data_IF_552613507818
#
_entry.id   IF_552613507818
#
_cell.length_a   1.000
_cell.length_b   1.000
_cell.length_c   1.000
_cell.angle_alpha   90.00
_cell.angle_beta   90.00
_cell.angle_gamma   90.00
#
_symmetry.space_group_name_H-M   'P 1'
#
loop_
_entity.id
_entity.type
_entity.pdbx_description
1 polymer ?
#
# COMPACT_ATOMS: atom_id res chain seq x y z
N UNK A 1 -23.80 -26.31 40.92
CA UNK A 1 -24.37 -27.37 39.50
C UNK A 1 -22.73 -27.42 38.98
N UNK A 2 -22.34 -28.15 39.21
CA UNK A 2 -20.93 -28.48 38.47
C UNK A 2 -20.90 -28.92 36.61
N UNK A 3 -20.89 -27.83 35.80
CA UNK A 3 -21.21 -28.16 34.21
C UNK A 3 -19.57 -28.70 33.61
N UNK A 4 -19.58 -29.83 32.79
CA UNK A 4 -18.64 -30.40 32.74
C UNK A 4 -18.49 -29.83 30.80
N UNK A 5 -17.40 -28.96 30.98
CA UNK A 5 -17.35 -27.97 29.25
C UNK A 5 -16.38 -28.49 28.89
N UNK A 6 -16.44 -28.99 27.17
CA UNK A 6 -16.01 -29.70 26.40
C UNK A 6 -15.64 -29.69 25.32
N UNK A 7 -14.01 -28.49 24.50
CA UNK A 7 -13.72 -28.34 23.75
C UNK A 7 -13.98 -29.44 22.51
N UNK A 8 -15.14 -29.60 21.50
CA UNK A 8 -14.92 -30.84 20.50
C UNK A 8 -14.59 -30.29 19.16
N UNK A 9 -14.13 -29.19 18.82
CA UNK A 9 -13.14 -29.02 18.04
C UNK A 9 -13.74 -27.42 17.18
N UNK A 10 -13.31 -27.23 16.06
CA UNK A 10 -13.33 -25.93 15.22
C UNK A 10 -14.37 -26.12 14.02
N UNK A 11 -15.76 -25.17 14.05
CA UNK A 11 -16.62 -25.02 13.13
C UNK A 11 -15.86 -25.00 12.18
N UNK A 12 -15.84 -26.33 10.95
CA UNK A 12 -15.79 -26.58 9.54
C UNK A 12 -17.00 -26.03 8.62
N UNK A 13 -16.81 -24.64 8.10
CA UNK A 13 -17.82 -24.48 7.39
C UNK A 13 -18.35 -24.69 6.11
N UNK A 14 -17.47 -25.36 5.12
CA UNK A 14 -17.23 -25.79 3.98
C UNK A 14 -17.98 -27.19 4.30
N UNK A 15 -17.68 -28.04 5.35
CA UNK A 15 -18.68 -29.04 5.51
C UNK A 15 -19.54 -29.20 6.82
N UNK A 16 -20.35 -28.02 6.72
CA UNK A 16 -21.18 -27.75 7.77
C UNK A 16 -21.35 -28.68 8.98
N UNK A 17 -19.91 -29.35 9.50
CA UNK A 17 -19.85 -29.82 10.87
C UNK A 17 -18.68 -29.40 11.63
N UNK A 18 -18.57 -29.74 12.62
CA UNK A 18 -17.27 -29.41 13.87
C UNK A 18 -16.30 -30.39 13.36
N UNK A 19 -15.05 -29.51 12.77
CA UNK A 19 -13.74 -30.89 12.55
C UNK A 19 -13.15 -30.55 13.93
N UNK A 20 -13.13 -32.59 14.38
CA UNK A 20 -12.32 -32.84 15.76
C UNK A 20 -11.12 -32.16 15.47
N UNK A 21 -10.82 -31.71 17.00
CA UNK A 21 -9.47 -31.53 17.14
C UNK A 21 -8.30 -32.59 17.20
N UNK A 22 -7.40 -32.86 16.33
CA UNK A 22 -6.39 -34.24 16.36
C UNK A 22 -5.97 -34.45 17.94
N UNK A 23 -6.39 -35.26 18.88
CA UNK A 23 -6.03 -34.91 20.09
C UNK A 23 -4.79 -34.98 21.03
N UNK A 24 -4.36 -34.11 21.30
CA UNK A 24 -3.17 -34.53 23.12
C UNK A 24 -4.19 -34.66 23.69
N UNK A 25 -3.60 -35.51 24.82
CA UNK A 25 -4.42 -35.88 26.11
C UNK A 25 -5.46 -34.84 26.18
N UNK A 26 -6.57 -35.56 26.30
CA UNK A 26 -7.91 -34.33 27.25
C UNK A 26 -7.62 -33.93 28.62
N UNK A 27 -6.90 -32.91 28.52
CA UNK A 27 -7.64 -32.64 30.12
C UNK A 27 -9.00 -32.14 30.24
N UNK A 28 -9.47 -32.61 30.99
CA UNK A 28 -10.79 -31.84 31.36
C UNK A 28 -10.71 -31.27 32.84
N UNK A 29 -11.17 -30.26 33.03
CA UNK A 29 -11.16 -29.34 34.16
C UNK A 29 -12.99 -29.44 34.71
N UNK A 30 -13.32 -29.56 35.93
CA UNK A 30 -14.53 -29.30 36.50
C UNK A 30 -14.55 -27.56 36.92
N UNK A 31 -15.07 -27.16 36.72
CA UNK A 31 -15.55 -25.53 36.85
C UNK A 31 -16.68 -24.92 37.17
N UNK A 32 -17.10 -24.42 38.43
CA UNK A 32 -18.14 -23.87 38.55
C UNK A 32 -18.66 -22.50 38.12
N UNK A 33 -19.45 -22.64 37.19
CA UNK A 33 -19.75 -21.82 35.90
C UNK A 33 -20.56 -20.79 36.67
N UNK A 34 -21.42 -20.84 38.02
CA UNK A 34 -21.67 -19.84 38.58
C UNK A 34 -20.47 -19.00 39.21
N UNK A 35 -19.24 -19.30 39.54
CA UNK A 35 -18.34 -18.27 40.31
C UNK A 35 -17.58 -18.17 38.60
N UNK A 36 -18.05 -18.30 37.56
CA UNK A 36 -17.14 -17.63 36.55
C UNK A 36 -17.23 -15.85 36.43
N UNK A 37 -16.05 -15.56 36.20
CA UNK A 37 -15.99 -13.89 36.50
C UNK A 37 -15.57 -13.42 35.28
N UNK A 38 -16.50 -12.63 34.35
CA UNK A 38 -16.23 -12.53 33.04
C UNK A 38 -14.70 -10.86 33.18
N UNK A 39 -13.39 -11.74 33.34
CA UNK A 39 -12.18 -10.42 33.65
C UNK A 39 -11.86 -9.81 31.65
N UNK A 40 -11.11 -9.23 31.62
CA UNK A 40 -10.94 -7.83 30.16
C UNK A 40 -11.39 -9.19 29.22
N UNK A 41 -11.81 -8.87 28.40
CA UNK A 41 -11.62 -9.48 27.31
C UNK A 41 -10.81 -8.67 26.08
N UNK A 42 -10.45 -9.25 25.40
CA UNK A 42 -9.07 -8.90 24.78
C UNK A 42 -9.02 -9.50 23.05
N UNK A 43 -8.52 -8.70 22.15
CA UNK A 43 -9.07 -8.96 20.89
C UNK A 43 -8.25 -10.18 20.36
N UNK A 44 -8.26 -10.89 20.10
CA UNK A 44 -7.11 -11.92 19.09
C UNK A 44 -7.33 -11.99 17.67
N UNK A 45 -8.07 -12.08 17.17
CA UNK A 45 -8.36 -12.75 15.59
C UNK A 45 -7.82 -11.63 15.00
N UNK A 46 -7.50 -10.52 14.80
CA UNK A 46 -6.75 -9.05 14.17
C UNK A 46 -5.26 -9.77 14.30
N UNK A 47 -4.82 -9.83 15.12
CA UNK A 47 -3.45 -10.27 15.70
C UNK A 47 -3.02 -11.54 15.18
N UNK A 48 -3.83 -12.79 15.38
CA UNK A 48 -3.18 -14.08 14.82
C UNK A 48 -3.56 -13.66 13.60
N UNK A 49 -4.57 -13.05 12.05
CA UNK A 49 -4.16 -13.11 11.25
C UNK A 49 -3.00 -12.33 10.88
N UNK A 50 -2.66 -11.38 11.50
CA UNK A 50 -1.47 -10.44 10.86
C UNK A 50 0.07 -11.11 11.36
N UNK A 51 0.26 -11.84 12.20
CA UNK A 51 1.19 -12.79 12.82
C UNK A 51 1.38 -13.93 11.93
N UNK A 52 0.09 -14.62 11.19
CA UNK A 52 0.28 -15.55 10.32
C UNK A 52 0.58 -14.68 9.30
N UNK A 53 0.26 -13.92 8.66
CA UNK A 53 1.35 -13.33 7.61
C UNK A 53 3.07 -12.58 7.72
N UNK A 54 2.96 -11.80 9.08
CA UNK A 54 4.22 -12.15 9.51
C UNK A 54 5.33 -13.01 9.17
N UNK A 55 4.68 -14.02 9.90
CA UNK A 55 5.46 -15.29 9.42
C UNK A 55 5.37 -16.11 8.37
N UNK A 56 4.38 -15.89 7.42
CA UNK A 56 4.36 -16.35 5.95
C UNK A 56 5.26 -15.25 4.79
N UNK A 57 5.36 -14.19 4.98
CA UNK A 57 6.55 -13.14 4.66
C UNK A 57 7.81 -13.38 5.21
N UNK A 58 8.17 -14.49 6.17
CA UNK A 58 8.94 -14.74 6.96
C UNK A 58 10.25 -13.13 7.01
N UNK A 59 9.22 -12.12 7.53
CA UNK A 59 9.89 -11.32 8.32
C UNK A 59 10.69 -11.06 9.17
N UNK A 60 10.53 -12.35 10.28
CA UNK A 60 11.62 -12.94 11.22
C UNK A 60 13.27 -12.72 10.52
N UNK A 61 13.01 -13.08 9.58
CA UNK A 61 14.54 -13.90 9.22
C UNK A 61 15.12 -12.54 8.12
N UNK A 62 14.37 -11.89 7.36
CA UNK A 62 14.71 -10.54 6.78
C UNK A 62 15.35 -9.58 7.55
N UNK A 63 14.55 -9.72 9.06
CA UNK A 63 15.25 -8.73 10.15
C UNK A 63 16.07 -9.45 10.46
N UNK A 64 16.40 -10.06 10.94
CA UNK A 64 17.91 -11.22 11.10
C UNK A 64 18.77 -10.75 10.23
N UNK A 65 18.30 -10.89 8.73
CA UNK A 65 19.75 -10.95 8.25
C UNK A 65 20.17 -8.99 8.01
N UNK A 66 19.74 -8.24 8.53
CA UNK A 66 19.14 -6.86 8.43
C UNK A 66 20.09 -6.49 10.06
N UNK A 67 20.63 -7.74 10.89
CA UNK A 67 21.32 -7.75 12.18
C UNK A 67 20.58 -7.09 13.24
N UNK A 68 18.80 -7.52 13.07
CA UNK A 68 17.87 -6.87 14.24
C UNK A 68 17.88 -8.52 15.19
N UNK A 69 17.58 -8.34 16.45
CA UNK A 69 17.83 -9.02 17.80
C UNK A 69 16.38 -9.37 17.42
N UNK A 70 15.98 -10.76 18.31
CA UNK A 70 14.59 -11.73 18.41
C UNK A 70 13.93 -10.20 18.95
N UNK A 71 14.21 -9.62 20.77
CA UNK A 71 13.63 -8.55 20.91
C UNK A 71 13.17 -7.20 20.48
N UNK A 72 14.13 -7.34 18.93
CA UNK A 72 13.67 -6.08 18.03
C UNK A 72 12.73 -6.17 17.29
N UNK A 73 12.84 -7.53 16.91
CA UNK A 73 11.76 -8.67 15.26
C UNK A 73 10.50 -8.41 16.46
N UNK A 74 10.46 -9.09 17.80
CA UNK A 74 9.14 -8.81 17.87
C UNK A 74 8.48 -7.25 18.03
N UNK A 75 9.43 -6.24 18.51
CA UNK A 75 9.13 -4.80 18.46
C UNK A 75 8.36 -4.20 17.26
N UNK A 76 9.48 -4.87 16.13
CA UNK A 76 9.35 -4.59 14.87
C UNK A 76 7.73 -5.16 14.27
N UNK A 77 7.49 -6.41 14.89
CA UNK A 77 6.02 -6.68 14.57
C UNK A 77 5.00 -6.17 15.01
N UNK A 78 5.16 -6.04 16.56
CA UNK A 78 3.84 -5.23 17.24
C UNK A 78 3.86 -3.81 16.72
N UNK A 79 5.04 -3.05 16.06
CA UNK A 79 4.71 -1.92 15.64
C UNK A 79 3.96 -1.79 14.65
N UNK A 80 4.14 -2.68 13.92
CA UNK A 80 3.42 -3.16 12.35
C UNK A 80 2.04 -3.65 12.30
N UNK A 81 1.89 -4.41 13.35
CA UNK A 81 0.90 -5.07 13.81
C UNK A 81 -0.50 -3.74 14.15
N UNK A 82 0.36 -2.87 15.21
CA UNK A 82 -0.62 -1.80 15.44
C UNK A 82 -0.93 -0.95 14.07
N UNK A 83 0.16 -0.65 13.63
CA UNK A 83 -0.05 0.72 12.40
C UNK A 83 -1.27 -0.36 11.14
N UNK A 84 -1.31 -1.84 11.16
CA UNK A 84 -2.22 -2.16 10.52
C UNK A 84 -3.58 -2.31 10.76
N UNK A 85 -3.47 -2.92 11.85
CA UNK A 85 -4.95 -3.15 12.93
C UNK A 85 -5.98 -1.47 13.70
N UNK A 86 -4.60 -0.88 14.61
CA UNK A 86 -5.35 0.55 15.12
C UNK A 86 -4.70 1.45 14.71
N UNK A 87 -3.96 1.65 13.98
CA UNK A 87 -3.70 2.93 13.05
C UNK A 87 -2.78 4.07 14.25
N UNK A 88 -2.55 3.54 15.65
CA UNK A 88 -1.76 4.64 16.43
C UNK A 88 -0.47 5.10 16.46
N UNK A 89 -0.15 5.81 17.53
CA UNK A 89 1.20 6.41 17.06
C UNK A 89 2.09 5.44 18.10
N UNK A 90 3.36 6.07 18.45
CA UNK A 90 3.83 5.08 19.08
C UNK A 90 3.79 4.98 20.47
N UNK A 91 3.50 6.34 21.05
CA UNK A 91 2.83 6.32 22.04
C UNK A 91 1.31 5.54 22.29
N UNK A 92 0.65 5.34 21.28
CA UNK A 92 -0.83 4.68 21.54
C UNK A 92 -0.24 3.03 21.64
N UNK A 93 0.98 2.73 21.02
CA UNK A 93 1.37 1.25 20.95
C UNK A 93 0.84 0.60 22.55
N UNK A 94 1.09 1.02 23.55
CA UNK A 94 1.34 0.38 25.25
C UNK A 94 0.08 0.41 25.80
N UNK A 95 -0.71 1.68 25.55
CA UNK A 95 -2.17 1.26 25.58
C UNK A 95 -2.80 0.31 24.81
N UNK A 96 -2.76 0.15 23.58
CA UNK A 96 -3.25 -0.91 22.48
C UNK A 96 -3.18 -2.14 23.11
N UNK A 97 -1.93 -2.13 23.55
CA UNK A 97 -1.44 -3.57 23.69
C UNK A 97 -2.73 -4.36 24.47
N UNK A 98 -2.66 -3.72 25.87
CA UNK A 98 -3.73 -4.14 26.78
C UNK A 98 -5.27 -4.26 26.27
N UNK A 99 -5.31 -3.98 24.79
CA UNK A 99 -6.85 -4.43 24.56
C UNK A 99 -6.17 -5.67 23.79
N UNK A 100 -5.24 -5.96 23.18
CA UNK A 100 -5.50 -7.34 22.57
C UNK A 100 -4.55 -8.70 22.97
N UNK A 101 -4.26 -9.46 22.86
CA UNK A 101 -3.99 -10.96 23.45
C UNK A 101 -2.46 -10.82 22.43
N UNK A 102 -1.51 -10.01 22.78
CA UNK A 102 -0.02 -10.05 22.15
C UNK A 102 1.04 -11.05 22.93
N UNK A 103 0.63 -10.64 24.11
CA UNK A 103 1.28 -11.31 25.25
C UNK A 103 1.20 -12.76 25.09
N UNK A 104 -0.19 -13.39 24.93
CA UNK A 104 -0.05 -15.22 25.09
C UNK A 104 0.04 -15.50 23.63
N UNK A 105 -0.29 -14.54 22.29
CA UNK A 105 0.31 -15.03 21.09
C UNK A 105 1.57 -15.10 20.99
N UNK A 106 2.48 -14.42 21.41
CA UNK A 106 3.89 -14.13 21.38
C UNK A 106 4.92 -14.41 22.62
N UNK A 107 3.99 -14.97 23.08
CA UNK A 107 5.01 -15.33 24.92
C UNK A 107 5.76 -14.34 25.40
N UNK A 108 5.35 -12.74 25.58
CA UNK A 108 6.34 -11.81 25.84
C UNK A 108 5.24 -11.43 27.11
N UNK A 109 6.29 -10.33 27.78
CA UNK A 109 5.82 -9.72 28.99
C UNK A 109 5.91 -8.19 28.35
N UNK A 110 4.78 -7.48 28.19
CA UNK A 110 4.73 -6.16 27.28
C UNK A 110 4.69 -4.69 28.87
N UNK A 111 4.38 -5.07 29.92
CA UNK A 111 4.56 -4.58 30.94
C UNK A 111 5.47 -3.70 31.67
N UNK A 112 6.54 -4.00 30.39
CA UNK A 112 7.95 -3.79 30.59
C UNK A 112 8.54 -2.50 29.93
N UNK A 113 7.68 -2.40 28.84
CA UNK A 113 7.80 -2.04 27.46
C UNK A 113 7.83 -0.43 27.58
N UNK A 114 8.86 0.19 27.39
CA UNK A 114 9.02 1.52 27.04
C UNK A 114 8.96 1.98 26.52
N UNK A 115 8.07 3.42 25.64
CA UNK A 115 7.83 3.94 24.37
C UNK A 115 8.96 4.13 23.59
N UNK A 116 9.73 4.34 24.13
CA UNK A 116 11.16 4.87 23.39
C UNK A 116 11.95 3.46 22.28
N UNK A 117 11.53 2.48 22.89
CA UNK A 117 11.69 1.06 22.22
C UNK A 117 10.99 1.08 20.37
N UNK A 118 9.79 1.58 20.76
CA UNK A 118 8.95 1.80 19.22
C UNK A 118 9.83 2.72 18.39
N UNK A 119 9.92 3.96 18.66
CA UNK A 119 10.69 5.13 18.35
C UNK A 119 12.03 4.42 17.62
N UNK A 120 13.13 3.50 18.32
CA UNK A 120 14.01 3.51 18.07
C UNK A 120 14.19 1.54 17.27
N UNK A 121 13.24 1.25 17.45
CA UNK A 121 12.70 0.40 15.80
C UNK A 121 12.11 0.83 14.31
N UNK A 122 11.89 1.75 14.56
CA UNK A 122 11.31 2.66 13.43
C UNK A 122 12.35 3.07 12.38
N UNK A 123 13.47 3.58 13.28
CA UNK A 123 15.01 4.18 13.15
C UNK A 123 15.83 3.13 12.23
N UNK A 124 15.85 2.08 13.09
CA UNK A 124 15.85 0.73 12.41
C UNK A 124 15.73 0.17 11.15
N UNK A 125 14.32 -0.14 10.99
CA UNK A 125 13.40 -0.25 9.74
C UNK A 125 13.80 0.77 8.75
N UNK A 126 13.95 1.88 9.13
CA UNK A 126 14.19 2.77 7.71
C UNK A 126 15.59 2.84 7.69
N UNK A 127 16.42 2.76 8.19
CA UNK A 127 18.13 1.76 7.70
C UNK A 127 18.35 1.02 7.00
N UNK A 128 16.97 -0.03 7.02
CA UNK A 128 17.40 -0.80 6.43
C UNK A 128 16.13 -1.10 5.36
N UNK A 129 15.55 -0.02 5.62
CA UNK A 129 14.33 0.24 3.90
C UNK A 129 14.57 -1.10 2.97
N UNK A 130 15.55 -0.56 1.74
CA UNK A 130 15.58 -0.70 0.56
C UNK A 130 16.01 -2.39 0.61
N UNK A 131 16.44 -2.99 1.79
CA UNK A 131 17.21 -3.69 2.02
C UNK A 131 15.21 -5.21 1.83
N UNK A 132 15.10 -4.81 3.03
CA UNK A 132 13.39 -5.31 3.45
C UNK A 132 12.38 -4.82 2.57
N UNK A 133 12.22 -4.10 1.54
CA UNK A 133 11.52 -3.56 0.33
C UNK A 133 11.87 -4.79 -0.47
N UNK A 134 13.32 -5.27 -0.97
CA UNK A 134 13.60 -5.94 -1.57
C UNK A 134 13.55 -7.42 -1.79
N UNK A 135 13.74 -7.88 -0.05
CA UNK A 135 13.43 -9.11 0.04
C UNK A 135 11.85 -9.36 0.09
N UNK A 136 11.14 -8.49 0.72
CA UNK A 136 9.11 -8.74 0.61
C UNK A 136 8.91 -8.85 -0.91
N UNK A 137 9.37 -8.17 -1.57
CA UNK A 137 8.90 -7.76 -2.85
C UNK A 137 9.18 -9.35 -3.56
N UNK A 138 10.64 -9.78 -3.74
CA UNK A 138 10.63 -11.79 -4.38
C UNK A 138 10.11 -12.71 -3.20
N UNK A 139 9.65 -12.22 -2.29
CA UNK A 139 8.77 -13.14 -1.70
C UNK A 139 6.98 -12.94 -2.42
N UNK A 140 6.96 -12.02 -2.24
CA UNK A 140 5.17 -11.77 -3.19
C UNK A 140 5.32 -12.27 -4.40
N UNK A 141 6.39 -12.02 -5.20
CA UNK A 141 6.50 -12.23 -6.51
C UNK A 141 6.59 -13.66 -6.79
N UNK A 142 7.07 -14.46 -5.75
CA UNK A 142 7.44 -16.15 -5.63
C UNK A 142 5.76 -16.45 -5.35
N UNK A 143 5.40 -15.76 -4.52
CA UNK A 143 3.57 -16.51 -3.92
C UNK A 143 2.77 -16.09 -4.88
N UNK A 144 2.46 -15.09 -5.42
CA UNK A 144 1.74 -14.57 -6.46
C UNK A 144 2.18 -14.61 -7.88
N UNK A 145 3.21 -15.22 -8.08
CA UNK A 145 3.96 -15.45 -9.48
C UNK A 145 3.73 -14.07 -10.41
N UNK A 146 4.26 -12.94 -9.81
CA UNK A 146 4.44 -11.54 -10.41
C UNK A 146 5.37 -11.17 -11.26
N UNK A 147 5.34 -10.70 -12.09
CA UNK A 147 5.57 -9.85 -13.52
C UNK A 147 6.75 -8.73 -13.22
N UNK A 148 7.45 -8.47 -13.68
CA UNK A 148 8.29 -7.04 -13.65
C UNK A 148 8.12 -6.73 -15.08
N UNK A 149 6.83 -6.72 -15.50
CA UNK A 149 6.46 -6.04 -17.03
C UNK A 149 6.41 -4.90 -16.96
N UNK A 150 5.26 -3.72 -15.55
CA UNK A 150 5.07 -2.43 -15.60
C UNK A 150 4.67 -2.42 -14.49
N UNK A 151 5.41 -1.07 -14.31
CA UNK A 151 5.65 -0.26 -12.79
C UNK A 151 4.66 1.10 -13.09
N UNK A 152 4.02 0.94 -12.06
CA UNK A 152 3.16 2.17 -12.17
C UNK A 152 3.85 3.35 -11.18
N UNK A 153 3.62 3.91 -11.13
CA UNK A 153 4.37 5.49 -10.31
C UNK A 153 3.46 6.67 -10.36
N UNK A 154 3.01 6.92 -8.82
CA UNK A 154 1.94 7.68 -8.31
C UNK A 154 2.71 8.34 -6.95
N UNK A 155 1.98 9.59 -6.89
CA UNK A 155 2.39 10.04 -5.54
C UNK A 155 1.28 10.81 -5.05
N UNK A 156 1.38 10.74 -3.51
CA UNK A 156 0.18 10.93 -2.99
C UNK A 156 0.67 11.97 -1.71
N UNK A 157 0.51 12.78 -0.59
CA UNK A 157 0.24 13.58 0.03
C UNK A 157 -0.37 12.81 1.38
N UNK A 158 0.75 13.22 2.67
CA UNK A 158 0.37 12.73 3.70
C UNK A 158 0.43 13.76 4.73
N UNK A 159 -0.37 13.90 6.03
CA UNK A 159 -0.06 15.39 6.66
C UNK A 159 -0.04 14.93 8.07
N UNK A 160 0.60 15.81 8.97
CA UNK A 160 0.92 15.43 10.10
C UNK A 160 0.02 15.96 11.11
N UNK A 161 -0.86 16.05 11.83
CA UNK A 161 -1.49 16.83 13.16
C UNK A 161 -0.63 16.86 14.35
N UNK A 162 -0.13 18.38 14.19
CA UNK A 162 0.76 19.12 14.87
C UNK A 162 2.11 19.40 14.42
N UNK A 163 2.83 20.38 14.96
CA UNK A 163 3.63 21.26 14.18
C UNK A 163 5.57 20.11 13.52
N UNK A 164 5.32 18.84 13.85
CA UNK A 164 6.10 18.07 13.72
C UNK A 164 7.55 18.59 13.04
N UNK A 165 8.12 19.59 14.03
CA UNK A 165 9.01 20.82 13.75
C UNK A 165 10.89 20.73 13.53
N UNK A 166 10.79 18.91 14.26
CA UNK A 166 12.20 18.40 14.00
C UNK A 166 12.18 17.81 12.99
N UNK A 167 11.21 17.39 12.06
CA UNK A 167 11.12 16.51 10.69
C UNK A 167 11.29 17.77 9.27
N UNK A 168 12.97 17.40 8.54
CA UNK A 168 12.87 18.25 7.55
C UNK A 168 12.41 18.23 6.73
N UNK A 169 11.35 16.94 6.55
CA UNK A 169 10.86 16.89 5.23
C UNK A 169 9.12 17.34 5.33
N UNK A 170 8.74 17.76 6.84
CA UNK A 170 7.76 18.21 6.68
C UNK A 170 7.35 19.45 6.61
N UNK A 171 6.49 20.04 5.49
CA UNK A 171 6.48 21.06 5.00
C UNK A 171 5.46 21.70 4.76
N UNK A 172 4.59 22.74 5.09
CA UNK A 172 3.32 22.90 5.08
C UNK A 172 3.25 23.66 3.13
N UNK A 173 2.37 23.12 2.49
CA UNK A 173 2.11 23.28 1.12
C UNK A 173 0.69 23.79 0.53
N UNK A 174 0.58 24.95 -0.26
CA UNK A 174 -0.37 25.17 -1.07
C UNK A 174 -1.05 23.99 -1.99
N UNK A 175 -0.21 23.19 -2.04
CA UNK A 175 -0.92 21.99 -3.34
C UNK A 175 -1.51 21.07 -2.75
N UNK A 176 -3.00 21.22 -2.65
CA UNK A 176 -4.12 20.68 -1.88
C UNK A 176 -4.89 19.24 -2.23
N UNK A 177 -3.81 18.44 -2.48
CA UNK A 177 -4.60 16.69 -2.87
C UNK A 177 -5.37 16.59 -1.82
N UNK A 178 -4.69 16.77 -0.48
CA UNK A 178 -5.64 16.48 0.91
C UNK A 178 -6.07 18.08 1.27
N UNK A 179 -6.44 18.70 0.64
CA UNK A 179 -7.27 20.03 1.02
C UNK A 179 -6.64 20.48 2.71
N UNK A 180 -5.67 20.20 3.46
CA UNK A 180 -5.29 20.56 4.47
C UNK A 180 -3.69 20.96 4.85
N UNK A 181 -4.34 22.92 4.03
CA UNK A 181 -2.65 23.68 4.34
C UNK A 181 -2.53 24.09 5.96
N UNK A 182 -3.21 23.55 6.87
CA UNK A 182 -3.41 24.15 8.07
C UNK A 182 -2.07 22.87 8.82
N UNK A 183 -2.03 21.60 8.20
CA UNK A 183 -0.71 20.77 8.65
C UNK A 183 0.67 20.45 7.53
N UNK A 184 1.85 20.35 8.24
CA UNK A 184 2.68 19.80 7.63
C UNK A 184 2.62 18.52 6.83
N UNK A 185 2.76 18.55 5.95
CA UNK A 185 3.01 17.40 4.59
C UNK A 185 4.30 16.85 4.82
N UNK A 186 4.19 15.84 3.97
CA UNK A 186 4.98 14.60 3.31
C UNK A 186 4.64 14.27 2.21
N UNK A 187 5.64 14.73 0.85
CA UNK A 187 4.83 13.61 -0.31
C UNK A 187 5.69 12.21 0.16
N UNK A 188 4.26 11.02 -0.50
CA UNK A 188 4.98 10.08 -0.78
C UNK A 188 4.68 8.81 -2.08
N UNK A 189 5.80 8.53 -2.38
CA UNK A 189 5.88 8.34 -3.93
C UNK A 189 6.04 6.72 -3.50
N UNK A 190 4.85 5.79 -4.55
CA UNK A 190 4.70 4.67 -4.45
C UNK A 190 5.04 4.18 -5.73
N UNK A 191 6.32 3.09 -6.10
CA UNK A 191 6.03 2.31 -7.11
C UNK A 191 5.63 0.75 -6.77
N UNK A 192 4.13 0.66 -7.76
CA UNK A 192 3.95 -0.59 -8.00
C UNK A 192 4.18 -1.69 -9.04
N UNK A 193 3.73 -2.73 -9.23
CA UNK A 193 3.82 -3.57 -10.20
C UNK A 193 2.33 -3.29 -10.67
N UNK A 194 2.06 -4.17 -12.01
CA UNK A 194 1.44 -4.26 -12.65
C UNK A 194 -0.63 -5.03 -11.66
N UNK A 195 0.33 -5.90 -10.75
CA UNK A 195 -0.62 -6.56 -9.95
C UNK A 195 -1.21 -5.43 -8.72
N UNK A 196 -0.18 -4.31 -8.55
CA UNK A 196 -0.91 -3.33 -7.40
C UNK A 196 -0.10 -3.79 -6.26
N UNK A 197 0.93 -4.59 -6.48
CA UNK A 197 2.41 -4.59 -5.16
C UNK A 197 3.10 -3.69 -5.59
N UNK A 198 3.47 -3.15 -3.71
CA UNK A 198 4.24 -2.18 -3.42
C UNK A 198 5.97 -2.64 -4.20
N UNK A 199 6.57 -2.55 -5.01
CA UNK A 199 7.90 -2.57 -5.06
C UNK A 199 8.94 -1.41 -4.32
N UNK A 200 8.23 -0.81 -4.55
CA UNK A 200 9.43 0.44 -3.67
C UNK A 200 8.63 1.77 -3.06
N UNK A 201 8.49 2.44 -2.20
CA UNK A 201 8.76 3.92 -1.75
C UNK A 201 9.48 5.02 -1.41
N UNK A 202 9.22 6.11 -1.83
CA UNK A 202 10.39 7.21 -1.04
C UNK A 202 9.21 8.18 -0.78
N UNK A 203 9.72 8.89 0.26
CA UNK A 203 9.25 10.57 1.38
C UNK A 203 10.22 11.63 0.45
N UNK A 204 8.88 12.40 0.20
CA UNK A 204 10.08 13.51 -0.23
C UNK A 204 9.57 14.46 0.69
N UNK A 205 10.18 15.98 0.35
CA UNK A 205 9.45 16.98 1.18
C UNK A 205 8.08 17.83 0.74
N UNK A 206 7.37 17.84 1.49
CA UNK A 206 5.90 18.10 1.39
C UNK A 206 6.10 19.34 0.15
N UNK A 207 6.81 19.85 0.05
CA UNK A 207 6.68 21.02 -1.22
C UNK A 207 7.29 21.01 -2.74
N UNK A 208 7.45 19.05 -2.32
CA UNK A 208 7.65 18.51 -3.96
C UNK A 208 6.69 18.06 -4.61
N UNK A 209 7.49 18.94 -5.96
CA UNK A 209 6.57 18.87 -6.82
C UNK A 209 6.38 17.55 -7.59
N UNK A 210 5.31 16.88 -8.29
CA UNK A 210 5.26 15.54 -9.20
C UNK A 210 6.31 15.68 -10.49
N UNK A 211 6.68 16.65 -10.64
CA UNK A 211 7.55 16.66 -11.99
C UNK A 211 9.37 16.50 -11.61
N UNK A 212 9.24 17.02 -10.18
CA UNK A 212 10.45 17.05 -9.74
C UNK A 212 10.95 15.92 -9.10
N UNK A 213 10.15 14.84 -8.90
CA UNK A 213 9.85 13.41 -8.19
C UNK A 213 10.84 12.37 -8.99
N UNK A 214 10.56 12.33 -10.02
CA UNK A 214 11.05 11.26 -11.28
C UNK A 214 12.22 11.16 -11.18
N UNK A 215 13.07 11.68 -11.33
CA UNK A 215 14.87 12.05 -11.47
C UNK A 215 14.85 11.17 -10.61
N UNK A 216 14.44 11.12 -9.29
CA UNK A 216 15.05 10.29 -7.93
C UNK A 216 14.32 8.96 -7.91
N UNK A 217 13.66 8.56 -8.58
CA UNK A 217 13.07 7.19 -8.99
C UNK A 217 13.94 6.28 -9.43
N UNK A 218 13.90 7.28 -10.89
CA UNK A 218 14.38 6.72 -11.84
C UNK A 218 16.05 6.78 -11.81
N UNK A 219 16.68 7.21 -10.69
CA UNK A 219 17.80 6.81 -10.86
C UNK A 219 18.01 5.47 -9.73
N UNK A 220 17.18 5.53 -9.15
CA UNK A 220 17.12 3.81 -7.87
C UNK A 220 16.16 2.47 -8.73
N UNK A 221 15.42 3.16 -9.69
CA UNK A 221 15.26 1.94 -10.90
C UNK A 221 16.71 1.70 -11.71
N UNK A 222 17.35 2.46 -12.08
CA UNK A 222 18.51 2.24 -13.07
C UNK A 222 19.34 1.40 -12.44
N UNK A 223 19.75 1.52 -10.81
CA UNK A 223 20.55 1.04 -10.19
C UNK A 223 19.85 -0.31 -10.07
N UNK A 224 18.30 -0.80 -9.72
CA UNK A 224 18.00 -2.04 -9.33
C UNK A 224 17.90 -2.97 -11.15
N UNK A 225 17.79 -2.02 -12.40
CA UNK A 225 17.93 -2.91 -13.34
C UNK A 225 18.87 -3.24 -14.00
N UNK A 226 19.83 -2.28 -13.85
CA UNK A 226 21.66 -2.42 -14.22
C UNK A 226 21.98 -3.29 -15.40
N UNK A 227 21.47 -4.80 -14.71
CA UNK A 227 21.42 -5.94 -15.57
C UNK A 227 20.54 -6.55 -16.15
N UNK A 228 19.55 -6.08 -16.41
CA UNK A 228 18.16 -6.52 -16.77
C UNK A 228 17.64 -5.66 -17.13
N UNK A 229 16.15 -6.17 -17.87
CA UNK A 229 15.50 -5.02 -18.85
C UNK A 229 14.53 -4.53 -17.91
N UNK A 230 14.59 -3.29 -18.37
CA UNK A 230 13.81 -2.63 -17.65
C UNK A 230 12.24 -2.43 -17.71
N UNK A 231 10.97 -2.81 -16.79
CA UNK A 231 9.54 -3.02 -17.02
C UNK A 231 9.43 -1.34 -17.53
N UNK A 232 7.97 -1.54 -18.24
CA UNK A 232 7.22 -0.41 -18.87
C UNK A 232 7.17 0.03 -17.61
N UNK A 233 7.24 1.86 -17.36
CA UNK A 233 6.75 3.00 -16.77
C UNK A 233 5.88 3.24 -16.96
N UNK A 234 4.60 3.65 -16.17
CA UNK A 234 3.53 3.92 -16.15
C UNK A 234 3.41 5.79 -15.45
N UNK A 235 3.29 6.29 -15.69
CA UNK A 235 3.23 7.88 -15.07
C UNK A 235 1.80 8.50 -14.87
N UNK A 236 1.11 9.43 -14.26
CA UNK A 236 0.09 10.30 -14.23
C UNK A 236 0.39 11.52 -14.97
N UNK A 237 -0.65 12.13 -15.07
CA UNK A 237 -0.35 13.47 -15.92
C UNK A 237 0.20 14.62 -15.35
N UNK A 238 0.42 14.80 -14.20
CA UNK A 238 0.94 15.92 -13.34
C UNK A 238 2.88 15.29 -13.31
N UNK A 239 2.66 14.53 -13.86
CA UNK A 239 4.45 14.40 -14.12
C UNK A 239 4.97 14.62 -15.59
N UNK A 240 4.21 14.46 -16.20
CA UNK A 240 4.53 15.03 -17.74
C UNK A 240 5.15 16.77 -18.12
N UNK A 241 5.98 16.80 -17.98
CA UNK A 241 7.34 18.09 -18.46
C UNK A 241 7.55 17.75 -19.30
N UNK A 242 8.32 18.88 -20.04
CA UNK A 242 8.73 18.38 -20.81
C UNK A 242 10.40 17.88 -20.45
N UNK A 243 11.27 18.90 -19.65
CA UNK A 243 12.18 18.72 -18.83
C UNK A 243 12.12 16.58 -18.34
N UNK A 244 10.61 16.19 -18.01
CA UNK A 244 10.68 14.60 -17.61
C UNK A 244 10.48 13.68 -19.04
N UNK A 245 9.86 14.26 -20.22
CA UNK A 245 10.48 13.63 -21.25
C UNK A 245 11.41 13.39 -22.09
N UNK A 246 12.60 14.63 -21.93
CA UNK A 246 14.08 14.79 -21.97
C UNK A 246 14.41 13.78 -21.47
N UNK A 247 14.48 13.96 -20.09
CA UNK A 247 14.71 12.99 -19.25
C UNK A 247 14.17 11.13 -19.17
N UNK A 248 13.04 10.86 -19.45
CA UNK A 248 12.90 9.70 -20.02
C UNK A 248 13.41 8.75 -21.49
N UNK A 249 13.19 9.84 -22.59
CA UNK A 249 14.02 9.10 -23.64
C UNK A 249 15.49 9.70 -23.48
N UNK A 250 16.31 10.24 -22.25
CA UNK A 250 17.66 9.89 -21.90
C UNK A 250 18.30 8.51 -21.34
N UNK A 251 17.14 7.56 -21.46
CA UNK A 251 17.33 6.11 -20.57
C UNK A 251 17.18 4.96 -22.01
N UNK A 252 18.28 4.35 -22.42
CA UNK A 252 17.90 3.72 -23.76
C UNK A 252 17.47 2.75 -22.98
N UNK A 253 16.49 1.87 -23.78
CA UNK A 253 15.48 0.72 -23.79
C UNK A 253 14.15 1.12 -22.53
N UNK A 254 13.98 2.04 -21.98
CA UNK A 254 13.29 2.34 -21.14
C UNK A 254 11.89 2.58 -22.14
N UNK A 255 11.05 2.20 -21.70
CA UNK A 255 9.32 1.66 -22.34
C UNK A 255 8.58 2.99 -21.07
N UNK A 256 7.76 3.64 -21.47
CA UNK A 256 7.29 4.48 -21.13
C UNK A 256 5.63 4.90 -21.33
N UNK A 257 4.62 5.03 -20.75
CA UNK A 257 3.49 5.50 -20.84
C UNK A 257 3.30 6.57 -20.41
N UNK A 258 2.65 7.67 -20.68
CA UNK A 258 2.41 8.95 -19.67
C UNK A 258 0.94 9.33 -20.33
N UNK A 259 0.01 9.97 -19.57
CA UNK A 259 -1.66 10.69 -19.93
C UNK A 259 -0.68 11.78 -20.54
N UNK A 260 -1.83 12.06 -21.91
CA UNK A 260 -0.82 13.04 -22.64
C UNK A 260 -1.58 14.73 -21.61
N UNK A 261 -1.62 15.89 -21.89
CA UNK A 261 -2.00 17.07 -21.61
C UNK A 261 -3.09 17.65 -22.52
N UNK A 262 -4.01 17.89 -21.64
CA UNK A 262 -5.40 18.27 -22.84
C UNK A 262 -5.06 19.05 -23.87
N UNK A 263 -4.65 20.14 -24.45
CA UNK A 263 -3.87 20.44 -25.32
C UNK A 263 -3.92 19.56 -26.86
N UNK A 264 -3.03 18.32 -26.26
CA UNK A 264 -3.05 17.68 -27.03
C UNK A 264 -4.06 16.41 -27.45
N UNK A 265 -5.06 16.75 -26.63
CA UNK A 265 -6.48 15.87 -27.25
C UNK A 265 -7.16 16.48 -28.30
N UNK A 266 -6.85 17.99 -28.56
CA UNK A 266 -7.95 18.48 -29.34
C UNK A 266 -7.02 18.21 -30.94
N UNK A 267 -5.89 17.92 -31.19
CA UNK A 267 -5.73 17.12 -32.38
C UNK A 267 -6.17 15.79 -32.62
N UNK A 268 -6.87 15.42 -31.58
CA UNK A 268 -7.04 13.65 -32.15
C UNK A 268 -8.69 13.63 -31.95
N UNK A 269 -8.97 15.35 -31.92
CA UNK A 269 -10.99 15.01 -32.10
C UNK A 269 -11.61 14.26 -32.90
N UNK A 270 -11.12 14.45 -34.52
CA UNK A 270 -11.43 14.02 -35.57
C UNK A 270 -11.75 12.90 -35.83
N UNK A 271 -10.06 12.62 -35.01
CA UNK A 271 -10.02 10.56 -35.07
C UNK A 271 -10.88 9.83 -33.85
N UNK A 272 -11.31 10.60 -33.12
CA UNK A 272 -12.27 10.25 -31.91
C UNK A 272 -13.49 10.03 -32.64
N UNK A 273 -14.11 10.62 -33.51
CA UNK A 273 -15.33 10.48 -34.71
C UNK A 273 -15.32 9.52 -35.54
N UNK A 274 -14.39 9.39 -36.30
CA UNK A 274 -14.32 8.96 -37.87
C UNK A 274 -13.91 7.37 -37.85
N UNK A 275 -12.89 7.20 -36.57
CA UNK A 275 -11.61 5.95 -36.64
C UNK A 275 -12.33 5.28 -36.16
N UNK A 276 -12.39 3.27 -36.32
CA UNK A 276 -12.17 2.80 -35.95
C UNK A 276 -11.83 2.22 -34.66
N UNK A 277 -12.25 1.84 -33.55
CA UNK A 277 -11.89 1.62 -32.20
C UNK A 277 -11.53 0.20 -31.73
N UNK A 278 -10.48 -0.66 -31.23
CA UNK A 278 -10.82 -1.97 -30.85
C UNK A 278 -10.76 -2.22 -29.41
N UNK A 279 -11.88 -2.87 -29.02
CA UNK A 279 -12.42 -3.29 -28.02
C UNK A 279 -11.64 -4.03 -27.65
N UNK A 280 -11.02 -3.61 -25.91
CA UNK A 280 -10.32 -4.57 -25.23
C UNK A 280 -10.92 -4.72 -23.61
N UNK A 281 -10.89 -6.03 -23.49
CA UNK A 281 -11.33 -6.21 -21.85
C UNK A 281 -10.32 -6.35 -20.84
N UNK A 282 -11.04 -5.09 -19.71
CA UNK A 282 -10.22 -5.14 -19.20
C UNK A 282 -10.45 -6.34 -17.71
N UNK A 283 -9.54 -6.40 -16.59
CA UNK A 283 -10.20 -7.21 -16.17
C UNK A 283 -11.38 -7.48 -15.15
N UNK A 284 -11.85 -6.16 -15.21
CA UNK A 284 -13.40 -5.68 -14.75
C UNK A 284 -14.08 -6.72 -16.22
N UNK A 285 -14.60 -7.09 -16.34
CA UNK A 285 -15.41 -7.91 -17.64
C UNK A 285 -16.62 -6.35 -17.73
N UNK A 286 -16.96 -6.14 -17.14
CA UNK A 286 -18.27 -4.97 -17.14
C UNK A 286 -17.49 -3.73 -17.58
N UNK A 287 -16.82 -3.50 -17.58
CA UNK A 287 -16.20 -2.16 -17.80
C UNK A 287 -15.09 -2.41 -19.44
N UNK A 288 -16.05 -2.22 -20.76
CA UNK A 288 -15.67 -1.89 -21.88
C UNK A 288 -14.90 -0.93 -21.93
N UNK A 289 -13.36 -1.09 -22.39
CA UNK A 289 -12.39 0.35 -23.37
C UNK A 289 -12.71 0.09 -24.81
N UNK A 290 -12.29 1.29 -25.44
CA UNK A 290 -11.92 0.99 -26.83
C UNK A 290 -10.26 1.79 -26.91
N UNK A 291 -9.85 0.95 -27.57
CA UNK A 291 -8.94 2.00 -27.78
C UNK A 291 -7.86 1.55 -29.15
N UNK A 292 -7.07 2.94 -29.60
CA UNK A 292 -6.91 2.81 -30.55
C UNK A 292 -5.15 3.48 -30.83
N UNK A 293 -4.38 2.91 -31.87
CA UNK A 293 -3.13 3.28 -31.10
C UNK A 293 -2.82 4.02 -32.80
N UNK A 294 -2.54 5.19 -32.69
CA UNK A 294 -1.79 5.95 -33.44
C UNK A 294 0.06 6.46 -33.59
N UNK A 295 0.63 6.15 -34.68
CA UNK A 295 2.05 6.79 -34.42
C UNK A 295 1.97 8.01 -34.91
N UNK A 296 3.19 8.61 -34.27
CA UNK A 296 3.50 9.88 -34.68
C UNK A 296 4.99 10.18 -34.43
N UNK A 297 5.61 10.12 -35.60
CA UNK A 297 6.98 10.19 -35.18
C UNK A 297 7.75 9.52 -34.67
N UNK A 298 7.92 10.12 -33.41
CA UNK A 298 9.33 8.94 -32.71
C UNK A 298 8.40 8.77 -31.15
N UNK A 299 6.89 8.80 -31.15
CA UNK A 299 6.05 8.40 -30.21
C UNK A 299 4.53 7.92 -30.89
N UNK A 300 4.39 7.08 -29.87
CA UNK A 300 2.88 6.09 -30.31
C UNK A 300 1.70 6.73 -29.37
N UNK A 301 0.56 7.33 -29.48
CA UNK A 301 -0.36 7.76 -29.13
C UNK A 301 -1.75 6.57 -29.07
N UNK A 302 -1.96 6.39 -27.31
CA UNK A 302 -2.96 5.05 -27.17
C UNK A 302 -4.39 6.42 -26.79
N UNK A 303 -4.66 6.18 -27.65
CA UNK A 303 -6.48 6.78 -27.86
C UNK A 303 -7.32 5.84 -27.24
N UNK A 304 -8.17 6.38 -26.24
CA UNK A 304 -9.04 5.53 -25.55
C UNK A 304 -10.33 6.24 -24.88
N UNK A 305 -11.73 5.49 -25.48
CA UNK A 305 -13.28 5.56 -25.07
C UNK A 305 -13.23 4.86 -23.61
N UNK A 306 -13.56 5.18 -22.92
CA UNK A 306 -14.39 4.36 -21.85
C UNK A 306 -15.47 5.13 -21.40
N UNK A 307 -16.43 3.94 -21.69
CA UNK A 307 -18.21 4.37 -21.13
C UNK A 307 -18.27 4.73 -19.84
N UNK A 308 -17.59 4.26 -18.82
CA UNK A 308 -17.27 5.13 -17.42
C UNK A 308 -17.05 6.49 -17.57
N UNK A 309 -16.05 7.04 -18.06
CA UNK A 309 -14.97 8.23 -18.30
C UNK A 309 -16.31 8.87 -18.54
N UNK A 310 -17.00 8.43 -19.74
CA UNK A 310 -17.85 9.37 -20.72
C UNK A 310 -19.26 9.72 -19.31
N UNK A 311 -19.65 8.54 -19.13
CA UNK A 311 -20.44 9.05 -17.49
C UNK A 311 -20.37 9.70 -16.89
N UNK A 312 -18.89 9.78 -16.14
CA UNK A 312 -18.79 10.36 -14.94
C UNK A 312 -18.59 11.88 -15.67
N UNK A 313 -18.19 12.04 -16.68
CA UNK A 313 -17.69 13.52 -17.29
C UNK A 313 -19.53 14.06 -17.93
N UNK A 314 -20.48 13.35 -18.18
CA UNK A 314 -21.73 13.86 -18.29
C UNK A 314 -22.38 14.16 -16.97
N UNK A 315 -22.17 13.65 -15.82
CA UNK A 315 -22.86 13.95 -15.16
C UNK A 315 -22.18 14.87 -14.27
N UNK A 316 -21.26 15.17 -14.15
CA UNK A 316 -20.25 16.37 -13.84
C UNK A 316 -20.56 17.99 -14.45
N UNK A 317 -20.95 17.54 -15.75
CA UNK A 317 -21.44 18.65 -16.90
C UNK A 317 -23.08 18.76 -16.15
N UNK A 318 -24.15 17.55 -15.81
CA UNK A 318 -25.06 17.99 -15.82
C UNK A 318 -25.25 18.74 -13.76
N UNK A 319 -24.37 18.71 -13.34
CA UNK A 319 -24.56 18.62 -11.88
C UNK A 319 -23.61 20.45 -12.31
N UNK A 320 -23.02 20.84 -13.13
CA UNK A 320 -22.03 22.26 -13.24
C UNK A 320 -23.53 23.05 -14.29
N UNK A 321 -24.35 22.26 -14.85
CA UNK A 321 -25.53 22.74 -15.48
C UNK A 321 -26.70 23.68 -14.09
N UNK A 322 -26.61 22.40 -13.49
CA UNK A 322 -27.74 22.91 -12.13
C UNK A 322 -27.18 24.06 -11.13
N UNK A 323 -26.01 23.89 -11.35
CA UNK A 323 -25.39 25.28 -10.35
C UNK A 323 -25.77 26.74 -10.93
N UNK A 324 -25.53 26.37 -12.07
CA UNK A 324 -25.78 27.80 -12.83
C UNK A 324 -27.14 28.26 -12.89
N UNK A 325 -28.08 27.52 -12.90
CA UNK A 325 -29.03 27.62 -13.00
C UNK A 325 -29.82 27.94 -11.63
N UNK A 326 -29.48 28.08 -10.51
CA UNK A 326 -29.73 28.04 -9.14
C UNK A 326 -28.91 29.70 -8.69
N UNK A 327 -28.34 29.91 -9.23
CA UNK A 327 -27.11 31.02 -9.30
C UNK A 327 -28.13 32.12 -10.27
#
# INVERSE_FOLDING_TARGET
IVKKIQTEGKWDSARQRVAEFKKPSRQTAEIFVDAVEHGYSRELGPILIGDTFWNHLKFPAILRECGLRESEITTAEISILNRLISQDSENGIIPWLRTVAVDELLGIDFMQFGNDRFYRISDKLLKNQSHIEEELYQREKHLFSLEDCIFLYDLTNTYFEGACASNPKAKYSKNQKEKRSDCPQVVVALVLDGDGFIRRHRIFQGKMSDSKSLSSIMATLETEFSNKSMPTIVFDRGMVTEENLNLLKSYENLKYIVMCRSNEEEKFMGVFQRDKFNVVEGRDRKKKVEILMKPASDTVYLLCKSEGRKNKEQAMRNSREKKLEKD
#
